data_IF_623835146851
#
_entry.id   IF_623835146851
#
_cell.length_a   1.000
_cell.length_b   1.000
_cell.length_c   1.000
_cell.angle_alpha   90.00
_cell.angle_beta   90.00
_cell.angle_gamma   90.00
#
_symmetry.space_group_name_H-M   'P 1'
#
loop_
_entity.id
_entity.type
_entity.pdbx_description
1 polymer ?
#
# COMPACT_ATOMS: atom_id res chain seq x y z
N UNK A 1 15.68 -45.91 8.51
CA UNK A 1 15.33 -45.44 10.15
C UNK A 1 15.72 -44.45 10.88
N UNK A 2 15.38 -43.15 10.24
CA UNK A 2 15.89 -41.80 11.04
C UNK A 2 15.28 -41.50 12.32
N UNK A 3 16.85 -41.64 13.18
CA UNK A 3 16.69 -41.91 14.98
C UNK A 3 16.02 -40.02 15.45
N UNK A 4 15.25 -39.58 15.48
CA UNK A 4 15.10 -38.10 16.06
C UNK A 4 15.33 -38.64 17.31
N UNK A 5 16.93 -37.26 17.36
CA UNK A 5 17.25 -37.39 18.84
C UNK A 5 16.35 -36.18 19.25
N UNK A 6 15.45 -36.12 20.41
CA UNK A 6 15.39 -35.36 21.12
C UNK A 6 16.33 -34.87 22.19
N UNK A 7 16.69 -33.28 21.67
CA UNK A 7 17.47 -32.68 22.64
C UNK A 7 17.21 -31.55 24.08
N UNK A 8 16.55 -32.51 25.10
CA UNK A 8 15.97 -31.03 25.85
C UNK A 8 16.37 -30.10 25.63
N UNK A 9 15.52 -28.78 25.31
CA UNK A 9 16.28 -27.52 25.53
C UNK A 9 15.50 -26.67 26.40
N UNK A 10 16.43 -26.40 26.95
CA UNK A 10 16.21 -25.55 28.78
C UNK A 10 15.53 -24.33 28.36
N UNK A 11 13.98 -24.20 28.39
CA UNK A 11 13.58 -23.14 27.88
C UNK A 11 13.37 -21.49 28.99
N UNK A 12 14.53 -20.99 29.16
CA UNK A 12 14.78 -20.22 30.02
C UNK A 12 13.55 -18.92 30.13
N UNK A 13 12.64 -18.96 30.87
CA UNK A 13 11.64 -18.32 31.00
C UNK A 13 12.46 -16.32 30.71
N UNK A 14 11.64 -15.63 29.71
CA UNK A 14 12.23 -14.31 29.88
C UNK A 14 11.51 -13.56 30.87
N UNK A 15 12.53 -13.16 31.88
CA UNK A 15 12.22 -12.21 33.01
C UNK A 15 10.80 -11.16 32.48
N UNK A 16 10.04 -10.85 32.95
CA UNK A 16 8.31 -10.42 32.72
C UNK A 16 9.18 -8.98 32.79
N UNK A 17 9.29 -8.08 32.21
CA UNK A 17 9.48 -6.64 32.79
C UNK A 17 10.18 -5.88 31.48
N UNK A 18 9.24 -4.81 30.95
CA UNK A 18 9.46 -3.50 30.11
C UNK A 18 9.30 -4.04 28.71
N UNK A 19 7.55 -3.91 28.55
CA UNK A 19 7.11 -4.30 27.37
C UNK A 19 7.07 -2.20 27.15
N UNK A 20 8.45 -1.74 26.52
CA UNK A 20 8.09 -0.18 26.03
C UNK A 20 7.23 -0.31 25.37
N UNK A 21 6.20 0.94 25.22
CA UNK A 21 5.29 1.45 24.75
C UNK A 21 5.64 1.92 23.31
N UNK A 22 6.82 2.14 22.98
CA UNK A 22 7.70 3.01 21.71
C UNK A 22 8.07 1.43 20.95
N UNK A 23 8.26 0.33 21.41
CA UNK A 23 8.22 -1.19 20.78
C UNK A 23 6.97 -1.46 19.64
N UNK A 24 6.06 -1.17 20.82
CA UNK A 24 4.43 -1.74 19.98
C UNK A 24 4.17 -1.31 18.79
N UNK A 25 4.42 0.74 19.06
CA UNK A 25 4.10 1.19 17.47
C UNK A 25 4.90 1.25 16.37
N UNK A 26 6.08 0.75 16.62
CA UNK A 26 7.20 0.60 15.84
C UNK A 26 7.53 -0.69 15.02
N UNK A 27 6.63 -1.56 15.81
CA UNK A 27 6.42 -2.90 15.67
C UNK A 27 5.27 -3.34 14.72
N UNK A 28 4.18 -2.25 15.26
CA UNK A 28 2.89 -2.10 14.57
C UNK A 28 3.23 -1.27 12.83
N UNK A 29 4.05 -0.20 13.43
CA UNK A 29 4.29 0.18 11.90
C UNK A 29 5.40 -0.62 10.65
N UNK A 30 6.15 -1.72 11.53
CA UNK A 30 6.85 -2.57 10.02
C UNK A 30 5.78 -3.38 9.91
N UNK A 31 4.74 -3.83 10.79
CA UNK A 31 3.81 -5.06 9.97
C UNK A 31 2.92 -4.27 8.96
N UNK A 32 2.40 -2.98 9.48
CA UNK A 32 1.32 -2.40 8.32
C UNK A 32 2.59 -2.17 6.73
N UNK A 33 4.05 -1.78 7.25
CA UNK A 33 4.65 -1.72 6.18
C UNK A 33 5.23 -2.91 4.91
N UNK A 34 5.37 -4.08 6.08
CA UNK A 34 5.38 -5.60 5.28
C UNK A 34 3.88 -5.97 4.92
N UNK A 35 2.83 -5.69 5.69
CA UNK A 35 1.43 -5.66 4.54
C UNK A 35 1.11 -4.65 2.81
N UNK A 36 2.22 -3.88 3.79
CA UNK A 36 1.62 -3.14 2.28
C UNK A 36 2.48 -3.40 0.97
N UNK A 37 3.62 -3.78 1.36
CA UNK A 37 5.11 -4.25 1.11
C UNK A 37 4.68 -5.45 -0.34
N UNK A 38 3.67 -6.70 0.93
CA UNK A 38 2.91 -7.92 0.09
C UNK A 38 2.17 -7.03 -0.79
N UNK A 39 1.37 -6.52 -0.62
CA UNK A 39 0.12 -5.81 -1.19
C UNK A 39 0.45 -5.18 -2.46
N UNK A 40 1.47 -4.45 -2.71
CA UNK A 40 2.34 -3.92 -3.22
C UNK A 40 2.81 -4.99 -4.31
N UNK A 41 2.88 -5.89 -3.87
CA UNK A 41 4.05 -6.98 -4.87
C UNK A 41 2.92 -8.40 -5.23
N UNK A 42 2.01 -8.39 -4.96
CA UNK A 42 1.22 -9.67 -5.19
C UNK A 42 -0.07 -8.91 -6.11
N UNK A 43 -0.97 -7.97 -5.90
CA UNK A 43 -2.00 -6.79 -6.11
C UNK A 43 -1.56 -5.60 -6.33
N UNK A 44 -0.44 -4.92 -7.50
CA UNK A 44 -0.25 -3.06 -7.04
C UNK A 44 -0.86 -2.28 -7.37
N UNK A 45 -2.22 -2.36 -8.51
CA UNK A 45 -3.67 -2.25 -8.32
C UNK A 45 -4.67 -2.29 -7.47
N UNK A 46 -4.72 -2.75 -7.29
CA UNK A 46 -5.77 -3.04 -5.78
C UNK A 46 -4.82 -1.95 -4.51
N UNK A 47 -3.93 -1.63 -4.21
CA UNK A 47 -2.90 -0.92 -3.28
C UNK A 47 -3.35 0.32 -3.68
N UNK A 48 -2.54 0.93 -4.91
CA UNK A 48 -2.93 2.00 -5.29
C UNK A 48 -3.81 2.64 -5.66
N UNK A 49 -4.99 1.69 -6.39
CA UNK A 49 -6.65 2.23 -6.33
C UNK A 49 -7.10 2.54 -4.68
N UNK A 50 -6.57 1.82 -3.41
CA UNK A 50 -7.51 2.03 -2.08
C UNK A 50 -6.59 3.60 -2.15
N UNK A 51 -5.25 3.97 -2.11
CA UNK A 51 -4.67 5.47 -2.13
C UNK A 51 -5.68 6.10 -2.65
N UNK A 52 -5.46 6.21 -4.15
CA UNK A 52 -6.27 6.50 -4.99
C UNK A 52 -7.83 7.11 -4.69
N UNK A 53 -9.05 6.12 -3.62
CA UNK A 53 -9.75 6.18 -3.13
C UNK A 53 -9.75 7.14 -2.34
N UNK A 54 -8.69 7.04 -1.19
CA UNK A 54 -8.31 7.76 -0.08
C UNK A 54 -8.03 9.01 -0.13
N UNK A 55 -7.31 9.39 -0.99
CA UNK A 55 -7.23 10.94 -1.65
C UNK A 55 -8.21 11.64 -2.30
N UNK A 56 -8.46 10.59 -2.88
CA UNK A 56 -10.09 11.20 -4.01
C UNK A 56 -11.26 11.74 -2.91
N UNK A 57 -11.47 10.57 -1.65
CA UNK A 57 -12.52 11.48 -0.95
C UNK A 57 -11.92 12.74 -0.12
N UNK A 58 -10.63 12.66 0.38
CA UNK A 58 -9.98 13.40 0.80
C UNK A 58 -10.28 15.24 0.20
N UNK A 59 -9.56 14.84 -1.39
CA UNK A 59 -10.15 16.09 -1.87
C UNK A 59 -11.89 16.44 -2.14
N UNK A 60 -12.95 15.66 -2.39
CA UNK A 60 -13.77 15.88 -2.23
C UNK A 60 -14.26 16.89 -1.22
N UNK A 61 -13.84 15.86 0.30
CA UNK A 61 -14.82 16.55 1.60
C UNK A 61 -13.78 17.90 1.64
N UNK A 62 -12.61 18.37 1.04
CA UNK A 62 -11.91 19.51 1.42
C UNK A 62 -12.40 20.61 0.15
N UNK A 63 -12.59 20.10 -1.00
CA UNK A 63 -13.72 20.88 -2.33
C UNK A 63 -14.83 20.88 -2.16
N UNK A 64 -15.56 20.41 -1.68
CA UNK A 64 -17.12 20.44 -1.44
C UNK A 64 -17.09 21.98 -0.65
N UNK A 65 -17.01 22.30 0.19
CA UNK A 65 -17.09 23.48 1.04
C UNK A 65 -16.99 24.49 -0.22
N UNK A 66 -15.58 24.88 -0.76
CA UNK A 66 -15.05 25.36 -1.14
C UNK A 66 -16.01 25.77 -2.58
N UNK A 67 -16.39 24.53 -3.35
CA UNK A 67 -17.58 25.17 -4.29
C UNK A 67 -18.79 25.31 -3.61
N UNK A 68 -19.61 25.60 -2.52
CA UNK A 68 -20.32 25.44 -1.95
C UNK A 68 -20.82 27.15 -1.72
N UNK A 69 -19.24 27.32 -1.45
CA UNK A 69 -19.10 28.92 -1.01
C UNK A 69 -19.06 29.85 -2.15
N UNK A 70 -18.58 29.24 -3.55
CA UNK A 70 -18.09 29.97 -4.44
C UNK A 70 -19.94 29.92 -5.06
N UNK A 71 -20.53 29.07 -5.16
CA UNK A 71 -21.93 29.52 -5.66
C UNK A 71 -22.79 30.21 -5.01
N UNK A 72 -22.36 30.83 -3.73
CA UNK A 72 -23.10 31.03 -2.79
C UNK A 72 -22.76 32.93 -3.01
N UNK A 73 -21.40 33.03 -2.82
CA UNK A 73 -21.09 34.61 -3.18
C UNK A 73 -20.18 34.77 -4.64
N UNK A 74 -20.04 33.85 -4.99
CA UNK A 74 -18.97 34.36 -6.21
C UNK A 74 -17.78 34.41 -6.01
N UNK A 75 -17.00 34.43 -4.84
CA UNK A 75 -15.58 34.63 -4.68
C UNK A 75 -15.04 33.10 -3.43
N UNK A 76 -14.07 32.87 -3.62
CA UNK A 76 -13.31 32.14 -3.01
C UNK A 76 -12.29 32.49 -2.05
N UNK A 77 -13.07 32.64 -0.49
CA UNK A 77 -12.26 33.03 0.24
C UNK A 77 -11.29 32.22 0.69
N UNK A 78 -11.33 30.84 0.76
CA UNK A 78 -10.28 29.90 1.15
C UNK A 78 -9.71 29.24 0.36
N UNK A 79 -9.04 30.38 -0.61
CA UNK A 79 -7.41 29.44 -1.56
C UNK A 79 -6.55 28.85 -1.33
N UNK A 80 -6.17 28.53 -0.08
CA UNK A 80 -4.99 27.44 0.47
C UNK A 80 -6.69 26.60 0.54
N UNK A 81 -7.36 26.01 0.92
CA UNK A 81 -8.42 24.97 1.07
C UNK A 81 -7.81 24.43 -0.36
N UNK A 82 -9.12 25.14 -1.40
CA UNK A 82 -8.95 25.17 -2.66
C UNK A 82 -7.96 24.37 -3.54
N UNK A 83 -6.48 24.87 -3.22
CA UNK A 83 -5.05 24.11 -3.44
C UNK A 83 -5.04 22.93 -3.08
N UNK A 84 -5.20 22.92 -1.45
CA UNK A 84 -5.28 21.55 -1.08
C UNK A 84 -6.21 20.53 -1.70
N UNK A 85 -7.11 21.05 -2.13
CA UNK A 85 -8.20 19.96 -2.37
C UNK A 85 -8.31 19.40 -4.55
N UNK A 86 -7.23 20.75 -4.67
CA UNK A 86 -6.82 20.09 -6.37
C UNK A 86 -5.53 19.44 -6.49
N UNK A 87 -4.93 18.97 -5.00
CA UNK A 87 -3.43 18.78 -4.70
C UNK A 87 -4.04 17.03 -4.41
N UNK A 88 -4.73 16.85 -3.88
CA UNK A 88 -5.09 15.84 -3.18
C UNK A 88 -5.69 14.71 -4.58
N UNK A 89 -6.79 15.99 -5.55
CA UNK A 89 -6.95 14.72 -6.35
C UNK A 89 -5.94 14.67 -7.25
N UNK A 90 -5.07 15.52 -7.75
CA UNK A 90 -4.20 15.11 -8.22
C UNK A 90 -3.04 14.02 -7.41
N UNK A 91 -2.90 13.66 -6.58
CA UNK A 91 -2.10 12.69 -5.79
C UNK A 91 -3.16 11.39 -6.46
N UNK A 92 -4.67 11.70 -6.29
CA UNK A 92 -5.09 10.43 -6.76
C UNK A 92 -5.20 9.94 -7.73
N UNK A 93 -4.90 10.61 -9.00
CA UNK A 93 -4.85 10.30 -10.05
C UNK A 93 -3.48 9.61 -10.75
N UNK A 94 -2.58 10.29 -9.55
CA UNK A 94 -0.88 10.21 -10.30
C UNK A 94 -1.04 8.47 -9.41
N UNK A 95 -1.99 8.15 -8.32
CA UNK A 95 -1.74 7.06 -7.93
C UNK A 95 -2.31 5.77 -8.38
N UNK A 96 -3.54 5.87 -9.36
CA UNK A 96 -4.32 5.37 -9.96
C UNK A 96 -3.21 5.03 -11.79
N UNK A 97 -2.68 5.99 -11.83
CA UNK A 97 -1.82 6.09 -13.00
C UNK A 97 -0.66 5.02 -13.13
N UNK A 98 0.02 4.95 -11.32
CA UNK A 98 1.13 4.12 -10.97
C UNK A 98 0.44 3.08 -10.85
N UNK A 99 -0.57 2.82 -10.43
CA UNK A 99 -1.06 1.38 -9.80
C UNK A 99 -1.65 0.43 -11.65
N UNK A 100 -2.16 1.30 -12.46
CA UNK A 100 -1.99 0.58 -13.64
C UNK A 100 -0.92 0.49 -14.57
N UNK A 101 0.35 1.02 -14.47
CA UNK A 101 1.39 0.78 -15.06
C UNK A 101 2.06 -0.24 -14.18
N UNK A 102 2.29 -0.51 -13.02
CA UNK A 102 2.60 -1.48 -12.26
C UNK A 102 1.73 -2.78 -12.58
N UNK A 103 0.62 -3.22 -12.57
CA UNK A 103 -0.39 -4.28 -13.01
C UNK A 103 -0.31 -4.28 -14.52
N UNK A 104 0.27 -3.43 -15.01
CA UNK A 104 0.50 -4.24 -16.75
C UNK A 104 2.58 -4.71 -16.59
N UNK A 105 2.85 -3.90 -15.77
CA UNK A 105 4.55 -4.61 -15.66
C UNK A 105 4.51 -6.13 -14.96
N UNK A 106 3.65 -6.28 -13.98
CA UNK A 106 3.49 -7.49 -13.34
C UNK A 106 3.01 -8.67 -14.32
N UNK A 107 1.99 -7.94 -14.92
CA UNK A 107 1.16 -9.46 -16.35
C UNK A 107 2.34 -9.66 -17.32
N UNK A 108 3.12 -8.75 -17.96
CA UNK A 108 3.99 -8.93 -18.94
C UNK A 108 5.22 -10.28 -18.13
N UNK A 109 5.47 -9.73 -16.95
CA UNK A 109 6.52 -10.58 -16.13
C UNK A 109 6.25 -12.16 -16.47
N UNK A 110 4.96 -12.27 -15.88
CA UNK A 110 4.29 -13.51 -15.35
C UNK A 110 4.15 -14.06 -16.78
N UNK A 111 4.19 -13.60 -17.71
CA UNK A 111 3.77 -13.86 -19.36
C UNK A 111 4.99 -14.48 -19.58
N UNK A 112 6.19 -13.85 -19.69
CA UNK A 112 7.67 -14.13 -19.58
C UNK A 112 7.87 -15.42 -18.97
N UNK A 113 7.56 -15.36 -17.45
CA UNK A 113 8.38 -16.60 -16.49
C UNK A 113 7.27 -17.95 -17.77
N UNK A 114 6.35 -18.17 -18.00
CA UNK A 114 5.69 -18.77 -18.32
C UNK A 114 6.19 -19.62 -19.45
N UNK A 115 6.45 -18.38 -20.82
CA UNK A 115 7.16 -18.60 -21.63
C UNK A 115 8.70 -19.43 -21.58
N UNK A 116 9.21 -18.88 -20.83
CA UNK A 116 10.70 -19.70 -20.23
C UNK A 116 10.73 -20.95 -19.66
N UNK A 117 9.59 -20.95 -18.95
CA UNK A 117 9.23 -22.72 -18.75
C UNK A 117 9.19 -23.87 -19.55
N UNK A 118 8.05 -23.22 -20.70
CA UNK A 118 7.74 -24.11 -21.60
C UNK A 118 8.88 -24.07 -22.67
N UNK A 119 9.84 -23.24 -23.01
CA UNK A 119 11.05 -23.52 -23.82
C UNK A 119 11.54 -24.32 -23.25
N UNK A 120 12.19 -23.95 -21.82
CA UNK A 120 12.67 -25.74 -21.05
C UNK A 120 12.58 -26.60 -21.28
N UNK A 121 11.30 -26.87 -21.22
CA UNK A 121 10.23 -28.60 -21.29
C UNK A 121 10.19 -28.65 -22.83
N UNK A 122 10.79 -27.90 -24.06
CA UNK A 122 10.67 -28.56 -25.16
C UNK A 122 11.80 -28.46 -25.65
N UNK A 123 13.45 -28.15 -25.20
CA UNK A 123 14.71 -28.38 -24.99
C UNK A 123 15.24 -30.07 -24.09
N UNK A 124 13.99 -30.75 -23.26
CA UNK A 124 14.65 -32.05 -22.56
C UNK A 124 14.41 -33.30 -23.68
#
# INVERSE_FOLDING_TARGET
RWRILNIPIDYRDRPKGSVSKLNTMSDGLKVIAMIGTLFKDYRPLKFFSLIALAFCIGGLCAGMPVVSEYLATGLVPRLPTAILAVAFMFIAALSLATGFILDAVAKVERKQWELRVYRQAENE
#
